data_IF_032795831992
#
_entry.id   IF_032795831992
#
_cell.length_a   1.000
_cell.length_b   1.000
_cell.length_c   1.000
_cell.angle_alpha   90.00
_cell.angle_beta   90.00
_cell.angle_gamma   90.00
#
_symmetry.space_group_name_H-M   'P 1'
#
loop_
_entity.id
_entity.type
_entity.pdbx_description
1 polymer ?
#
# COMPACT_ATOMS: atom_id res chain seq x y z
N UNK A 1 8.05 -31.47 0.84
CA UNK A 1 8.59 -30.03 0.51
C UNK A 1 7.53 -29.54 -0.62
N UNK A 2 6.66 -28.97 0.19
CA UNK A 2 5.41 -28.69 -0.84
C UNK A 2 6.10 -27.82 -1.42
N UNK A 3 6.51 -27.11 -2.36
CA UNK A 3 6.69 -25.89 -3.06
C UNK A 3 5.16 -25.04 -3.53
N UNK A 4 5.04 -24.22 -2.63
CA UNK A 4 3.42 -23.79 -3.03
C UNK A 4 3.62 -22.95 -4.04
N UNK A 5 2.85 -23.18 -5.25
CA UNK A 5 2.72 -22.62 -6.84
C UNK A 5 1.94 -21.23 -6.92
N UNK A 6 2.83 -20.42 -5.52
CA UNK A 6 1.68 -18.74 -5.56
C UNK A 6 2.60 -18.57 -7.05
N UNK A 7 1.43 -18.94 -8.64
CA UNK A 7 1.75 -18.35 -9.23
C UNK A 7 2.42 -16.90 -9.71
N UNK A 8 3.33 -16.93 -10.68
CA UNK A 8 3.76 -15.32 -10.61
C UNK A 8 2.66 -14.07 -11.40
N UNK A 9 1.21 -14.93 -12.12
CA UNK A 9 0.52 -14.46 -12.31
C UNK A 9 -0.32 -13.81 -10.65
N UNK A 10 -0.11 -14.74 -10.12
CA UNK A 10 -0.79 -14.12 -8.40
C UNK A 10 -0.37 -13.27 -8.14
N UNK A 11 1.38 -13.19 -7.86
CA UNK A 11 1.94 -12.54 -6.90
C UNK A 11 1.62 -11.11 -7.65
N UNK A 12 2.02 -11.28 -9.16
CA UNK A 12 1.66 -10.08 -10.04
C UNK A 12 0.15 -9.26 -9.39
N UNK A 13 -0.50 -9.64 -9.63
CA UNK A 13 -1.96 -9.35 -9.09
C UNK A 13 -1.83 -8.71 -7.90
N UNK A 14 -1.84 -9.41 -6.24
CA UNK A 14 -1.23 -8.98 -5.51
C UNK A 14 -0.76 -7.52 -5.36
N UNK A 15 0.48 -7.72 -5.96
CA UNK A 15 1.59 -6.58 -6.25
C UNK A 15 0.31 -5.72 -6.38
N UNK A 16 0.02 -5.68 -7.47
CA UNK A 16 -0.93 -4.01 -8.49
C UNK A 16 -2.23 -4.20 -7.65
N UNK A 17 -2.72 -4.77 -6.80
CA UNK A 17 -3.74 -4.43 -5.83
C UNK A 17 -3.21 -3.48 -5.21
N UNK A 18 -2.09 -3.78 -4.12
CA UNK A 18 -1.74 -3.86 -3.28
C UNK A 18 -1.32 -2.14 -3.19
N UNK A 19 -0.21 -1.76 -4.68
CA UNK A 19 0.35 -1.17 -4.81
C UNK A 19 -0.08 0.03 -5.41
N UNK A 20 -1.33 -0.20 -5.88
CA UNK A 20 -1.88 0.94 -7.45
C UNK A 20 -3.05 1.49 -6.70
N UNK A 21 -3.73 -0.06 -6.58
CA UNK A 21 -5.58 0.06 -6.03
C UNK A 21 -5.87 0.92 -4.39
N UNK A 22 -5.18 0.06 -3.81
CA UNK A 22 -5.25 0.32 -2.69
C UNK A 22 -4.70 2.20 -2.84
N UNK A 23 -3.48 2.53 -2.74
CA UNK A 23 -2.98 3.67 -3.05
C UNK A 23 -3.97 4.77 -3.71
N UNK A 24 -4.97 4.24 -4.69
CA UNK A 24 -5.48 5.18 -5.79
C UNK A 24 -7.25 5.50 -4.24
N UNK A 25 -7.37 4.31 -3.58
CA UNK A 25 -8.24 4.45 -2.63
C UNK A 25 -7.79 5.82 -1.46
N UNK A 26 -6.66 5.28 -1.25
CA UNK A 26 -5.95 6.32 -0.37
C UNK A 26 -6.50 8.02 -0.79
N UNK A 27 -5.98 7.91 -2.50
CA UNK A 27 -5.82 9.52 -3.29
C UNK A 27 -7.33 9.78 -2.65
N UNK A 28 -8.17 8.90 -3.29
CA UNK A 28 -9.75 9.62 -3.05
C UNK A 28 -10.13 9.89 -1.99
N UNK A 29 -9.62 9.10 -0.97
CA UNK A 29 -9.92 9.31 0.70
C UNK A 29 -9.69 10.95 0.89
N UNK A 30 -8.13 11.47 0.59
CA UNK A 30 -7.55 12.55 0.43
C UNK A 30 -8.50 13.71 0.04
N UNK A 31 -9.05 13.85 -1.41
CA UNK A 31 -9.75 14.80 -2.21
C UNK A 31 -10.82 14.82 -1.10
N UNK A 32 -11.67 13.22 -0.58
CA UNK A 32 -12.70 13.87 0.14
C UNK A 32 -12.35 14.58 1.58
N UNK A 33 -11.75 14.32 1.81
CA UNK A 33 -11.25 14.87 3.38
C UNK A 33 -10.85 16.04 2.97
N UNK A 34 -10.00 16.65 1.74
CA UNK A 34 -9.65 18.10 1.58
C UNK A 34 -11.22 18.95 1.19
N UNK A 35 -12.08 18.31 0.19
CA UNK A 35 -13.81 18.95 -0.10
C UNK A 35 -14.47 19.04 0.92
N UNK A 36 -14.25 18.31 1.90
CA UNK A 36 -15.04 18.21 3.00
C UNK A 36 -15.58 19.50 4.28
N UNK A 37 -13.66 20.07 4.04
CA UNK A 37 -12.82 21.60 4.92
C UNK A 37 -13.09 21.07 6.63
N UNK A 38 -13.47 19.71 6.82
CA UNK A 38 -13.36 18.96 8.29
C UNK A 38 -11.74 19.29 8.22
N UNK A 39 -10.86 18.89 7.76
CA UNK A 39 -9.56 18.63 8.20
C UNK A 39 -8.32 19.84 6.98
N UNK A 40 -8.29 20.60 7.86
CA UNK A 40 -7.12 22.10 7.13
C UNK A 40 -6.20 21.70 6.96
N UNK A 41 -5.70 20.89 8.03
CA UNK A 41 -4.10 21.00 8.12
C UNK A 41 -3.61 19.69 7.35
N UNK A 42 -3.06 20.06 5.92
CA UNK A 42 -1.91 19.28 5.08
C UNK A 42 -1.63 17.86 5.33
N UNK A 43 -0.51 18.09 6.64
CA UNK A 43 -0.54 16.72 7.29
C UNK A 43 -1.10 15.55 7.81
N UNK A 44 -2.40 16.11 8.35
CA UNK A 44 -3.27 15.14 8.81
C UNK A 44 -3.98 14.64 7.50
N UNK A 45 -4.40 15.39 6.25
CA UNK A 45 -4.64 14.90 5.06
C UNK A 45 -3.66 13.82 4.57
N UNK A 46 -2.40 14.37 4.52
CA UNK A 46 -1.05 13.10 4.30
C UNK A 46 -1.32 11.90 5.19
N UNK A 47 -1.55 11.98 6.26
CA UNK A 47 -1.97 10.73 7.31
C UNK A 47 -2.59 9.89 7.13
N UNK A 48 -3.62 10.26 6.77
CA UNK A 48 -4.72 9.42 5.95
C UNK A 48 -4.74 8.77 5.37
N UNK A 49 -3.56 9.01 3.74
CA UNK A 49 -3.46 8.77 2.90
C UNK A 49 -1.85 7.60 2.50
N UNK A 50 -0.87 8.17 3.55
CA UNK A 50 0.28 7.77 3.06
C UNK A 50 0.27 6.34 3.42
N UNK A 51 -0.19 5.83 4.68
CA UNK A 51 -0.48 4.10 5.00
C UNK A 51 -0.95 3.39 3.66
N UNK A 52 -1.73 3.14 2.54
CA UNK A 52 -2.15 3.14 1.47
C UNK A 52 -1.37 2.82 1.10
N UNK A 53 0.11 3.44 0.51
CA UNK A 53 0.81 3.13 -0.49
C UNK A 53 2.23 2.32 0.10
N UNK A 54 1.74 1.88 1.52
CA UNK A 54 3.26 1.15 1.98
C UNK A 54 3.38 -0.48 1.83
N UNK A 55 3.98 -1.02 1.39
CA UNK A 55 4.02 -2.54 1.21
C UNK A 55 3.50 -3.40 2.41
N UNK A 56 3.12 -3.96 2.59
CA UNK A 56 2.73 -5.12 3.54
C UNK A 56 3.85 -5.43 4.46
N UNK A 57 3.23 -4.79 5.40
CA UNK A 57 4.28 -4.85 6.91
C UNK A 57 4.72 -6.38 6.74
N UNK A 58 6.00 -6.48 7.25
CA UNK A 58 7.09 -7.86 7.33
C UNK A 58 6.21 -8.53 8.72
N UNK A 59 6.09 -7.89 9.69
CA UNK A 59 5.45 -7.88 11.14
C UNK A 59 4.20 -9.12 10.77
N UNK A 60 3.56 -8.75 10.08
CA UNK A 60 2.34 -9.58 9.77
C UNK A 60 2.85 -10.99 9.21
N UNK A 61 3.54 -11.23 9.12
CA UNK A 61 3.84 -12.66 8.76
C UNK A 61 3.52 -13.41 9.75
N UNK A 62 4.28 -13.56 10.82
CA UNK A 62 4.08 -13.75 12.32
C UNK A 62 2.89 -14.30 12.44
N UNK A 63 2.26 -12.99 12.62
CA UNK A 63 0.32 -13.33 13.44
C UNK A 63 -0.07 -14.19 12.05
N UNK A 64 -0.27 -14.46 10.66
CA UNK A 64 -0.70 -14.75 9.57
C UNK A 64 0.32 -16.96 9.94
N UNK A 65 1.23 -16.60 10.20
CA UNK A 65 1.80 -17.90 10.33
C UNK A 65 0.99 -18.73 12.08
N UNK A 66 0.69 -18.00 12.84
CA UNK A 66 -0.30 -18.19 13.99
C UNK A 66 -1.64 -18.59 13.63
N UNK A 67 -1.81 -18.20 12.57
CA UNK A 67 -2.99 -18.43 11.69
C UNK A 67 -3.53 -19.77 11.14
N UNK A 68 -1.83 -20.40 10.98
CA UNK A 68 -2.14 -21.63 10.34
C UNK A 68 -2.09 -21.55 8.61
N UNK A 69 -1.59 -20.30 8.11
CA UNK A 69 -0.99 -19.40 6.85
C UNK A 69 0.24 -19.99 5.79
N UNK A 70 0.43 -20.25 5.16
CA UNK A 70 1.36 -20.24 4.16
C UNK A 70 2.72 -19.12 4.51
N UNK A 71 3.45 -19.03 5.40
CA UNK A 71 4.77 -18.23 5.59
C UNK A 71 5.75 -18.13 4.54
N UNK A 72 5.79 -18.95 3.42
CA UNK A 72 6.57 -19.25 2.06
C UNK A 72 5.59 -18.09 1.26
N UNK A 73 4.40 -18.16 1.11
CA UNK A 73 3.73 -17.28 -0.02
C UNK A 73 3.31 -16.02 0.65
N UNK A 74 3.30 -15.70 1.70
CA UNK A 74 3.58 -14.58 2.29
C UNK A 74 4.75 -14.05 1.86
N UNK A 75 5.73 -14.17 2.69
CA UNK A 75 7.13 -13.86 2.29
C UNK A 75 7.80 -13.40 0.78
N UNK A 76 6.78 -14.19 -0.32
CA UNK A 76 7.25 -14.34 -2.06
C UNK A 76 6.15 -12.96 -2.07
N UNK A 77 5.05 -12.82 -1.62
CA UNK A 77 4.41 -11.77 -1.65
C UNK A 77 4.73 -10.20 -1.14
N UNK A 78 5.16 -10.42 -0.37
CA UNK A 78 6.16 -9.32 0.13
C UNK A 78 7.04 -8.79 -0.30
N UNK A 79 7.91 -9.86 -0.51
CA UNK A 79 8.87 -9.62 -0.98
C UNK A 79 9.66 -8.75 -2.59
N UNK A 80 8.13 -9.21 -3.18
CA UNK A 80 7.75 -8.39 -4.93
C UNK A 80 7.52 -7.36 -4.33
N UNK A 81 6.85 -6.88 -3.51
CA UNK A 81 6.29 -5.55 -2.81
C UNK A 81 7.33 -4.63 -2.62
N UNK A 82 7.95 -4.88 -1.71
CA UNK A 82 9.30 -4.69 -1.13
C UNK A 82 10.25 -3.98 -2.87
N UNK A 83 10.15 -4.84 -3.53
CA UNK A 83 11.06 -4.76 -5.09
C UNK A 83 10.72 -3.72 -5.69
N UNK A 84 8.81 -3.48 -5.66
CA UNK A 84 8.41 -2.37 -6.40
C UNK A 84 8.28 -1.15 -5.54
N UNK A 85 8.60 -0.98 -4.18
CA UNK A 85 8.02 0.12 -3.21
C UNK A 85 9.20 1.05 -3.83
N UNK A 86 9.96 0.93 -4.07
CA UNK A 86 10.76 2.36 -4.49
C UNK A 86 10.40 3.17 -5.79
N UNK A 87 9.53 2.36 -6.84
CA UNK A 87 9.32 3.45 -7.57
C UNK A 87 7.81 3.70 -7.27
N UNK A 88 7.27 2.51 -6.58
CA UNK A 88 5.55 2.97 -6.20
C UNK A 88 5.53 4.30 -5.15
N UNK A 89 5.82 4.24 -4.30
CA UNK A 89 5.86 5.06 -3.05
C UNK A 89 6.34 6.25 -3.45
N UNK A 90 7.44 6.37 -3.97
CA UNK A 90 8.19 7.69 -4.79
C UNK A 90 6.79 8.35 -5.64
N UNK A 91 6.13 7.49 -6.39
CA UNK A 91 5.20 8.30 -7.43
C UNK A 91 3.97 8.69 -6.44
N UNK A 92 3.52 7.52 -5.64
CA UNK A 92 2.33 7.81 -4.74
C UNK A 92 2.38 9.32 -3.74
N UNK A 93 3.29 9.09 -3.25
CA UNK A 93 3.57 9.88 -1.81
C UNK A 93 4.15 11.56 -2.79
N UNK A 94 4.37 11.56 -3.99
CA UNK A 94 4.44 12.94 -4.59
C UNK A 94 3.42 13.21 -5.37
N UNK A 95 1.96 12.05 -5.57
CA UNK A 95 0.69 12.93 -5.65
C UNK A 95 -0.01 12.82 -4.42
N UNK A 96 0.17 12.52 -3.06
CA UNK A 96 -0.81 12.72 -1.70
C UNK A 96 0.27 14.31 -1.26
N UNK A 97 1.74 14.43 -1.64
CA UNK A 97 1.61 15.98 -1.08
C UNK A 97 0.78 16.78 -2.43
N UNK A 98 1.15 16.62 -3.25
CA UNK A 98 0.20 17.54 -3.95
C UNK A 98 -1.50 17.35 -3.64
N UNK A 99 -1.57 16.72 -3.62
CA UNK A 99 -3.46 16.31 -2.60
C UNK A 99 -3.26 17.47 -1.62
N UNK A 100 -2.49 17.07 -0.71
CA UNK A 100 -2.49 17.76 0.35
C UNK A 100 -2.43 18.74 0.47
N UNK A 101 -1.59 19.68 -0.02
CA UNK A 101 -1.35 20.85 -0.07
C UNK A 101 -1.94 21.75 -1.20
N UNK A 102 -2.90 20.65 -2.37
CA UNK A 102 -3.70 21.60 -3.09
C UNK A 102 -3.31 22.44 -4.38
N UNK A 103 -2.16 22.13 -4.26
CA UNK A 103 -1.21 22.49 -5.51
C UNK A 103 -0.55 23.74 -5.49
N UNK A 104 -0.50 24.25 -4.90
CA UNK A 104 0.57 25.75 -4.31
C UNK A 104 1.62 25.91 -5.50
#
# INVERSE_FOLDING_TARGET
MAATDVSWRALGTLTAAKMVVMPAFGAATGIALRSSGLVRQPAAVLVAMIVTCTPTANNVMVMAELAGESREALAAAIFVQYAFAPFSITLWLYLYIHIATGGS
#
